data_IF_152420214296
#
_entry.id   IF_152420214296
#
_cell.length_a   1.000
_cell.length_b   1.000
_cell.length_c   1.000
_cell.angle_alpha   90.00
_cell.angle_beta   90.00
_cell.angle_gamma   90.00
#
_symmetry.space_group_name_H-M   'P 1'
#
loop_
_entity.id
_entity.type
_entity.pdbx_description
1 polymer ?
#
# COMPACT_ATOMS: atom_id res chain seq x y z
N UNK A 1 6.15 1.18 -18.13
CA UNK A 1 7.18 -0.21 -18.23
C UNK A 1 6.66 -1.03 -19.21
N UNK A 2 7.36 -2.44 -19.55
CA UNK A 2 6.11 -3.45 -20.21
C UNK A 2 4.64 -3.66 -19.43
N UNK A 3 4.86 -3.79 -18.20
CA UNK A 3 3.75 -4.21 -17.75
C UNK A 3 2.73 -3.24 -16.67
N UNK A 4 3.20 -1.96 -16.60
CA UNK A 4 2.34 -1.24 -16.16
C UNK A 4 2.49 0.79 -16.83
N UNK A 5 1.42 1.80 -16.46
CA UNK A 5 1.70 3.00 -16.64
C UNK A 5 1.02 3.55 -15.80
N UNK A 6 1.29 4.87 -15.95
CA UNK A 6 0.94 5.40 -14.93
C UNK A 6 -0.46 6.58 -15.35
N UNK A 7 -1.26 6.68 -14.97
CA UNK A 7 -2.50 7.39 -15.30
C UNK A 7 -2.94 7.91 -14.19
N UNK A 8 -4.29 8.90 -14.54
CA UNK A 8 -5.24 9.64 -13.13
C UNK A 8 -5.64 8.20 -12.87
N UNK A 9 -6.29 8.35 -11.27
CA UNK A 9 -6.78 7.01 -10.19
C UNK A 9 -8.25 7.76 -10.97
N UNK A 10 -8.59 5.91 -10.55
CA UNK A 10 -10.41 5.95 -10.09
C UNK A 10 -10.83 6.11 -9.22
N UNK A 11 -9.50 6.11 -8.09
CA UNK A 11 -10.06 6.48 -6.44
C UNK A 11 -10.33 8.39 -6.57
N UNK A 12 -11.26 8.57 -5.89
CA UNK A 12 -11.42 9.80 -5.34
C UNK A 12 -10.51 10.78 -4.66
N UNK A 13 -10.44 11.46 -5.33
CA UNK A 13 -9.06 12.30 -4.13
C UNK A 13 -7.71 11.27 -4.38
N UNK A 14 -7.35 10.05 -4.85
CA UNK A 14 -6.46 9.67 -5.44
C UNK A 14 -5.56 10.03 -6.06
N UNK A 15 -5.58 11.14 -6.69
CA UNK A 15 -4.44 11.42 -7.98
C UNK A 15 -4.11 10.66 -9.42
N UNK A 16 -3.14 10.15 -9.13
CA UNK A 16 -2.36 9.34 -9.98
C UNK A 16 -2.44 7.76 -9.37
N UNK A 17 -2.47 6.83 -9.97
CA UNK A 17 -2.61 5.19 -9.80
C UNK A 17 -2.03 4.54 -11.02
N UNK A 18 -1.55 3.28 -10.60
CA UNK A 18 -0.87 2.15 -11.85
C UNK A 18 -1.66 1.50 -12.44
N UNK A 19 -1.38 1.34 -14.08
CA UNK A 19 -2.61 0.53 -14.58
C UNK A 19 -1.78 -0.45 -15.29
N UNK A 20 -2.31 -2.03 -15.46
CA UNK A 20 -1.69 -3.29 -16.26
C UNK A 20 -2.00 -2.43 -18.16
N UNK A 21 -0.83 -2.87 -18.59
CA UNK A 21 -0.66 -2.64 -19.79
C UNK A 21 -0.71 -3.70 -20.69
N UNK A 22 -1.31 -4.64 -20.26
CA UNK A 22 -1.91 -6.15 -20.66
C UNK A 22 -2.19 -7.03 -19.96
N UNK A 23 -2.58 -8.56 -20.12
CA UNK A 23 -2.88 -9.18 -19.25
C UNK A 23 -1.42 -9.61 -18.48
N UNK A 24 -1.57 -9.72 -16.75
CA UNK A 24 -0.59 -10.06 -16.07
C UNK A 24 -1.17 -11.04 -15.08
N UNK A 25 -0.05 -12.07 -15.28
CA UNK A 25 -0.67 -13.21 -14.84
C UNK A 25 -0.30 -13.52 -13.26
N UNK A 26 -1.11 -14.14 -12.45
CA UNK A 26 -0.49 -14.16 -10.67
C UNK A 26 0.84 -14.15 -10.40
N UNK A 27 1.28 -13.83 -9.40
CA UNK A 27 2.91 -13.86 -8.81
C UNK A 27 3.50 -13.01 -9.51
N UNK A 28 3.11 -12.16 -10.52
CA UNK A 28 4.04 -11.80 -11.62
C UNK A 28 4.99 -10.22 -10.51
N UNK A 29 6.13 -9.87 -10.77
CA UNK A 29 6.49 -8.63 -10.15
C UNK A 29 6.22 -7.39 -11.03
N UNK A 30 5.03 -6.39 -10.73
CA UNK A 30 5.03 -5.89 -12.02
C UNK A 30 5.49 -4.21 -11.88
N UNK A 31 5.57 -3.86 -10.52
CA UNK A 31 5.97 -2.49 -9.95
C UNK A 31 7.73 -3.01 -9.04
N UNK A 32 8.37 -1.87 -8.78
CA UNK A 32 9.35 -1.46 -7.92
C UNK A 32 8.85 -0.47 -7.35
N UNK A 33 9.42 -0.34 -5.88
CA UNK A 33 9.77 0.65 -5.16
C UNK A 33 11.01 1.47 -4.82
N UNK A 34 11.75 1.52 -5.39
CA UNK A 34 12.75 2.24 -4.58
C UNK A 34 12.92 3.99 -4.62
N UNK A 35 13.54 4.20 -3.99
CA UNK A 35 13.75 6.06 -3.46
C UNK A 35 15.04 6.27 -2.24
N UNK A 36 14.65 7.24 -1.66
CA UNK A 36 16.17 7.53 -0.37
C UNK A 36 15.67 6.84 0.52
N UNK A 37 16.91 5.93 0.77
CA UNK A 37 17.00 4.93 2.11
C UNK A 37 16.93 6.07 3.40
N UNK A 38 16.16 5.71 4.74
CA UNK A 38 16.24 6.73 5.60
C UNK A 38 16.50 4.93 6.69
N UNK A 39 17.86 5.76 7.67
CA UNK A 39 17.65 4.44 8.44
C UNK A 39 16.92 4.63 9.37
N UNK A 40 16.50 3.50 10.37
CA UNK A 40 16.19 3.58 11.62
C UNK A 40 16.59 4.37 12.71
N UNK A 41 15.71 5.51 13.57
CA UNK A 41 16.71 6.46 14.69
C UNK A 41 15.22 5.95 16.03
N UNK A 42 16.25 5.10 16.95
CA UNK A 42 15.24 4.50 18.48
C UNK A 42 15.24 5.86 18.90
N UNK A 43 14.13 6.39 19.18
CA UNK A 43 13.48 7.73 19.66
C UNK A 43 13.38 8.63 18.93
N UNK A 44 13.72 8.42 17.85
CA UNK A 44 13.21 9.91 16.61
C UNK A 44 11.76 10.29 17.18
N UNK A 45 11.79 11.57 15.93
CA UNK A 45 10.65 11.97 16.65
C UNK A 45 9.51 11.52 15.72
N UNK A 46 8.20 11.76 16.09
CA UNK A 46 6.80 10.74 15.87
C UNK A 46 6.33 11.35 14.08
N UNK A 47 6.30 10.17 13.75
CA UNK A 47 5.85 10.14 12.37
C UNK A 47 5.00 11.17 12.17
N UNK A 48 4.73 12.46 11.30
CA UNK A 48 3.90 13.20 11.07
C UNK A 48 3.60 12.75 9.51
N UNK A 49 2.20 12.44 9.65
CA UNK A 49 1.52 11.93 8.17
C UNK A 49 1.55 12.55 7.02
N UNK A 50 1.32 13.67 7.12
CA UNK A 50 1.96 15.07 5.96
C UNK A 50 3.08 14.48 5.21
N UNK A 51 4.09 14.12 5.52
CA UNK A 51 4.95 14.05 5.04
C UNK A 51 5.44 12.28 4.69
N UNK A 52 4.58 11.80 5.53
CA UNK A 52 5.29 9.97 5.48
C UNK A 52 4.51 9.39 5.16
N UNK A 53 3.30 9.75 3.60
CA UNK A 53 2.50 8.88 2.61
C UNK A 53 3.70 8.21 2.06
N UNK A 54 4.71 8.62 1.59
CA UNK A 54 6.01 7.16 0.64
C UNK A 54 6.33 6.16 1.53
N UNK A 55 6.57 6.42 3.28
CA UNK A 55 7.29 6.27 3.71
C UNK A 55 6.96 4.39 3.73
N UNK A 56 7.75 3.49 3.34
CA UNK A 56 7.77 1.71 3.26
C UNK A 56 8.89 0.94 4.28
N UNK A 57 8.82 -0.23 4.81
CA UNK A 57 10.13 -1.04 5.36
C UNK A 57 10.56 -1.33 3.74
N UNK A 58 12.32 -1.57 3.71
CA UNK A 58 13.03 -2.07 2.87
C UNK A 58 13.16 -3.12 2.40
N UNK A 59 12.33 -4.13 3.67
CA UNK A 59 12.72 -5.53 3.78
C UNK A 59 12.16 -6.21 4.58
N UNK A 60 11.46 -7.21 4.64
CA UNK A 60 10.64 -7.80 5.02
C UNK A 60 11.15 -8.48 6.93
N UNK A 61 12.37 -8.32 7.43
CA UNK A 61 12.61 -8.63 8.77
C UNK A 61 12.01 -7.56 9.74
N UNK A 62 11.65 -6.65 9.50
CA UNK A 62 11.28 -5.28 10.27
C UNK A 62 12.25 -4.60 11.19
N UNK A 63 13.40 -5.61 11.92
CA UNK A 63 14.06 -5.42 12.70
C UNK A 63 15.04 -4.39 12.56
N UNK A 64 15.53 -4.33 11.13
CA UNK A 64 16.46 -2.99 10.63
C UNK A 64 15.72 -1.41 11.03
N UNK A 65 14.12 -1.77 10.83
CA UNK A 65 13.79 -0.43 10.96
C UNK A 65 13.93 0.53 9.88
N UNK A 66 14.97 0.05 9.07
CA UNK A 66 15.22 0.93 7.99
C UNK A 66 14.28 0.94 6.99
N UNK A 67 13.97 2.18 6.26
CA UNK A 67 12.87 2.77 5.62
C UNK A 67 13.32 3.20 4.01
N UNK A 68 12.58 3.22 3.32
CA UNK A 68 12.05 3.81 2.03
C UNK A 68 11.60 5.20 2.04
N UNK A 69 11.88 6.15 0.97
CA UNK A 69 10.75 7.30 1.28
C UNK A 69 10.83 7.77 -0.64
N UNK A 70 9.68 8.22 -0.72
CA UNK A 70 9.94 9.57 -1.88
C UNK A 70 9.72 10.43 -1.45
N UNK A 71 10.72 11.39 -1.54
CA UNK A 71 10.43 12.84 -0.96
C UNK A 71 9.49 13.70 -1.92
N UNK A 72 8.75 14.16 -1.68
CA UNK A 72 6.90 14.95 -2.31
C UNK A 72 7.54 15.83 -3.63
N UNK A 73 9.20 16.35 -3.54
CA UNK A 73 9.49 16.89 -5.07
C UNK A 73 9.83 15.61 -5.89
N UNK A 74 10.23 13.94 -5.80
CA UNK A 74 10.44 13.29 -6.53
C UNK A 74 8.67 12.39 -7.05
N UNK A 75 7.67 13.09 -6.82
CA UNK A 75 6.68 12.19 -6.85
C UNK A 75 6.02 12.02 -7.94
N UNK A 76 6.91 13.01 -8.75
CA UNK A 76 6.59 13.88 -10.03
C UNK A 76 6.84 13.00 -10.95
N UNK A 77 6.50 12.07 -11.83
CA UNK A 77 7.26 11.38 -13.45
C UNK A 77 8.09 11.79 -14.31
N UNK A 78 8.00 13.27 -14.24
CA UNK A 78 8.73 14.24 -14.99
C UNK A 78 10.13 14.63 -13.79
N UNK A 79 10.35 14.15 -12.93
CA UNK A 79 11.52 14.37 -12.02
C UNK A 79 12.17 12.84 -11.46
N UNK A 80 11.19 11.74 -11.20
CA UNK A 80 11.21 11.11 -11.02
C UNK A 80 10.32 9.42 -11.83
N UNK A 81 11.16 8.46 -12.21
CA UNK A 81 10.39 7.41 -13.13
C UNK A 81 11.47 6.22 -13.34
N UNK A 82 12.14 6.31 -12.69
CA UNK A 82 12.93 5.26 -12.31
C UNK A 82 12.54 3.40 -11.61
N UNK A 83 11.68 3.71 -11.09
CA UNK A 83 10.69 3.26 -10.19
C UNK A 83 9.26 3.32 -10.45
N UNK A 84 8.59 2.97 -10.13
CA UNK A 84 6.77 3.29 -10.18
C UNK A 84 5.88 2.78 -9.08
N UNK A 85 6.84 2.06 -7.88
CA UNK A 85 5.68 1.65 -6.94
C UNK A 85 5.19 2.47 -6.25
N UNK A 86 5.42 3.83 -6.30
CA UNK A 86 5.00 4.59 -5.31
C UNK A 86 3.96 5.42 -5.66
N UNK A 87 3.34 4.40 -7.14
CA UNK A 87 2.35 5.37 -7.50
C UNK A 87 0.91 4.28 -7.75
N UNK A 88 1.00 3.05 -7.19
CA UNK A 88 0.10 2.48 -6.62
C UNK A 88 -0.46 2.60 -5.76
N UNK A 89 -1.79 2.90 -5.80
CA UNK A 89 -2.51 3.11 -4.81
C UNK A 89 -3.69 2.06 -3.60
N UNK A 90 -3.98 2.52 -2.57
CA UNK A 90 -4.88 1.96 -1.88
C UNK A 90 -5.73 1.19 -1.93
N UNK A 91 -6.10 -0.07 -1.39
CA UNK A 91 -7.56 -0.64 -1.53
C UNK A 91 -7.30 -1.82 -0.65
N UNK A 92 -8.68 -1.81 -0.13
CA UNK A 92 -9.13 -2.97 0.80
C UNK A 92 -9.27 -3.96 0.22
N UNK A 93 -9.65 -4.09 -0.98
CA UNK A 93 -9.63 -5.05 -1.97
C UNK A 93 -8.48 -5.05 -2.97
N UNK A 94 -7.41 -5.48 -2.63
CA UNK A 94 -6.13 -4.98 -3.40
C UNK A 94 -6.22 -6.50 -4.41
N UNK A 95 -5.48 -5.82 -5.77
CA UNK A 95 -4.65 -6.87 -6.46
C UNK A 95 -3.71 -7.35 -6.83
N UNK A 96 -2.80 -6.98 -5.91
CA UNK A 96 -1.79 -6.60 -5.79
C UNK A 96 -0.86 -6.96 -4.37
N UNK A 97 0.29 -7.35 -3.94
CA UNK A 97 1.02 -7.22 -2.82
C UNK A 97 2.25 -6.99 -2.40
N UNK A 98 3.41 -6.37 -1.40
CA UNK A 98 4.14 -6.36 -1.17
C UNK A 98 5.08 -7.35 -0.93
N UNK A 99 6.17 -7.53 -1.67
CA UNK A 99 7.06 -8.24 -1.49
C UNK A 99 8.32 -7.55 -1.50
N UNK A 100 9.51 -8.50 -1.58
CA UNK A 100 10.78 -8.18 -1.51
C UNK A 100 12.05 -8.34 -2.45
N UNK A 101 12.69 -7.67 -3.45
CA UNK A 101 13.43 -8.20 -4.34
C UNK A 101 15.20 -7.63 -4.63
N UNK A 102 15.89 -8.40 -4.71
CA UNK A 102 17.42 -8.01 -4.56
C UNK A 102 17.23 -7.64 -6.69
N UNK A 103 17.46 -6.61 -6.47
CA UNK A 103 17.01 -5.99 -7.98
C UNK A 103 18.88 -5.49 -8.42
N UNK A 104 19.01 -5.75 -9.46
CA UNK A 104 20.47 -6.17 -9.83
C UNK A 104 21.37 -4.40 -10.03
N UNK A 105 19.88 -3.34 -10.34
CA UNK A 105 20.50 -1.76 -9.82
C UNK A 105 20.20 -1.24 -8.24
N UNK A 106 19.24 -1.76 -8.07
CA UNK A 106 18.90 -1.37 -6.36
C UNK A 106 19.24 -1.65 -4.97
N UNK A 107 19.74 -2.91 -5.59
CA UNK A 107 19.97 -3.65 -3.92
C UNK A 107 18.33 -4.83 -3.48
N UNK A 108 18.66 -4.32 -2.45
CA UNK A 108 17.22 -5.12 -1.79
C UNK A 108 16.28 -3.86 -1.98
N UNK A 109 14.99 -4.48 -2.55
CA UNK A 109 14.25 -2.78 -2.24
C UNK A 109 12.62 -3.12 -2.48
N UNK A 110 11.65 -3.34 -1.58
CA UNK A 110 10.67 -3.17 -2.03
C UNK A 110 9.78 -3.42 -3.43
N UNK A 111 8.66 -4.24 -3.95
CA UNK A 111 8.47 -4.51 -5.37
C UNK A 111 6.83 -4.89 -4.52
N UNK A 112 5.99 -4.62 -5.89
CA UNK A 112 4.48 -5.04 -5.77
C UNK A 112 4.73 -6.38 -7.12
N UNK A 113 3.98 -7.50 -6.39
CA UNK A 113 3.42 -8.58 -6.78
C UNK A 113 1.85 -8.85 -6.83
N UNK A 114 1.71 -9.11 -7.98
CA UNK A 114 0.17 -9.58 -8.46
C UNK A 114 -0.17 -10.56 -7.96
N UNK A 115 -1.39 -10.85 -7.12
CA UNK A 115 -2.33 -11.95 -6.35
C UNK A 115 -3.08 -12.72 -7.23
N UNK A 116 -2.94 -12.21 -7.91
CA UNK A 116 -4.34 -13.04 -9.15
C UNK A 116 -4.13 -12.37 -10.73
N UNK A 117 -4.93 -13.13 -11.48
CA UNK A 117 -4.53 -12.30 -12.49
C UNK A 117 -5.47 -11.22 -13.43
N UNK A 118 -4.63 -10.09 -13.63
CA UNK A 118 -4.70 -8.79 -14.01
C UNK A 118 -4.64 -8.87 -15.75
N UNK A 119 -6.13 -8.17 -15.76
CA UNK A 119 -6.70 -7.53 -17.14
C UNK A 119 -6.32 -6.39 -17.55
N UNK A 120 -5.94 -6.57 -18.91
CA UNK A 120 -5.33 -4.88 -19.61
C UNK A 120 -6.21 -3.75 -19.38
N UNK A 121 -5.43 -2.65 -18.54
CA UNK A 121 -6.06 -1.68 -18.12
C UNK A 121 -6.79 -1.25 -17.05
N UNK A 122 -6.77 -3.28 -15.95
CA UNK A 122 -7.47 -2.45 -14.62
C UNK A 122 -6.41 -1.60 -13.84
N UNK A 123 -6.92 -1.13 -13.14
CA UNK A 123 -5.95 -0.39 -11.81
C UNK A 123 -5.41 -1.27 -10.82
N UNK A 124 -4.00 -1.15 -10.71
CA UNK A 124 -3.81 -1.86 -9.47
C UNK A 124 -3.92 -1.05 -8.29
N UNK A 125 -4.08 -2.21 -7.40
CA UNK A 125 -4.00 -1.35 -5.62
C UNK A 125 -3.13 -2.34 -4.97
N UNK A 126 -2.89 -1.80 -3.74
CA UNK A 126 -2.29 -2.76 -2.28
C UNK A 126 -2.81 -2.26 -1.02
N UNK A 127 -3.27 -3.56 -0.51
CA UNK A 127 -3.26 -2.78 1.34
C UNK A 127 -2.37 -2.44 1.49
N UNK A 128 -2.39 -1.00 2.28
CA UNK A 128 -1.47 -0.35 3.16
C UNK A 128 -1.12 -0.75 4.03
N UNK A 129 -1.80 -1.53 4.69
CA UNK A 129 -1.22 -1.98 5.93
C UNK A 129 -1.24 -1.25 7.11
N UNK A 130 -1.71 0.07 7.03
CA UNK A 130 -1.22 0.86 8.11
C UNK A 130 -2.10 0.43 9.27
N UNK A 131 -1.49 1.08 10.40
CA UNK A 131 -1.74 0.78 12.10
C UNK A 131 -3.38 1.23 11.96
N UNK A 132 -4.23 0.93 12.30
CA UNK A 132 -5.70 1.82 12.49
C UNK A 132 -5.56 2.68 13.59
N UNK A 133 -4.70 2.55 14.49
CA UNK A 133 -4.89 3.53 15.48
C UNK A 133 -3.69 4.50 15.24
N UNK A 134 -2.80 4.32 14.28
CA UNK A 134 -1.54 5.25 13.47
C UNK A 134 -1.90 5.48 12.37
N UNK A 135 -2.69 6.20 11.21
CA UNK A 135 -2.43 6.12 9.92
C UNK A 135 -3.18 7.84 9.44
N UNK A 136 -3.52 8.23 8.55
CA UNK A 136 -4.17 9.37 8.01
C UNK A 136 -5.27 9.13 8.07
N UNK A 137 -6.01 10.66 8.18
CA UNK A 137 -7.28 10.41 8.15
C UNK A 137 -8.21 10.07 7.28
N UNK A 138 -7.91 9.93 5.83
CA UNK A 138 -8.86 9.42 4.78
C UNK A 138 -8.37 7.57 4.97
N UNK A 139 -7.21 7.20 5.42
CA UNK A 139 -7.29 5.63 5.62
C UNK A 139 -8.11 5.19 6.49
N UNK A 140 -8.23 6.08 7.76
CA UNK A 140 -9.26 5.97 8.98
C UNK A 140 -10.43 5.69 8.64
N UNK A 141 -11.10 6.52 7.88
CA UNK A 141 -12.62 6.66 7.24
C UNK A 141 -12.91 6.00 6.38
N UNK A 142 -11.83 5.43 5.03
CA UNK A 142 -12.03 4.51 4.19
C UNK A 142 -12.48 2.94 5.66
N UNK A 143 -11.48 2.72 5.96
CA UNK A 143 -11.21 1.50 6.55
C UNK A 143 -12.57 1.51 7.81
N UNK A 144 -12.99 2.58 9.04
CA UNK A 144 -14.38 2.14 8.99
C UNK A 144 -15.60 2.51 8.58
N UNK A 145 -15.16 2.90 6.98
CA UNK A 145 -16.50 2.65 6.01
C UNK A 145 -16.71 1.05 5.52
N UNK A 146 -15.50 0.26 5.16
CA UNK A 146 -15.50 -0.53 4.88
C UNK A 146 -15.88 -1.89 5.93
N UNK A 147 -15.41 -1.58 7.18
CA UNK A 147 -15.99 -1.96 8.15
C UNK A 147 -17.17 -2.10 8.77
N UNK A 148 -18.12 -1.04 7.96
CA UNK A 148 -19.04 -1.04 8.11
C UNK A 148 -20.08 -2.03 7.24
N UNK A 149 -19.57 -2.57 6.37
CA UNK A 149 -20.31 -3.31 5.26
C UNK A 149 -20.79 -5.12 6.16
N UNK A 150 -21.61 -5.33 5.78
CA UNK A 150 -22.73 -6.75 6.51
C UNK A 150 -21.50 -7.75 6.66
N UNK A 151 -21.71 -8.62 8.08
CA UNK A 151 -20.93 -9.19 8.53
C UNK A 151 -20.99 -10.51 7.77
N UNK A 152 -21.91 -10.75 6.76
CA UNK A 152 -21.67 -11.49 5.82
C UNK A 152 -20.95 -11.25 4.30
N UNK A 153 -20.31 -10.16 4.45
CA UNK A 153 -20.05 -9.26 2.92
C UNK A 153 -18.81 -9.99 2.47
N UNK A 154 -18.46 -10.92 1.97
CA UNK A 154 -17.12 -11.69 1.37
C UNK A 154 -15.94 -10.69 1.31
N UNK A 155 -15.91 -9.79 1.05
CA UNK A 155 -14.82 -8.72 0.95
C UNK A 155 -14.36 -8.50 2.38
N UNK A 156 -15.08 -8.15 3.72
CA UNK A 156 -14.99 -7.78 4.83
C UNK A 156 -14.52 -8.98 5.33
N UNK A 157 -14.88 -10.18 5.32
CA UNK A 157 -14.60 -11.28 5.97
C UNK A 157 -13.45 -11.59 4.87
N UNK A 158 -12.56 -11.61 4.13
CA UNK A 158 -11.16 -11.98 3.34
C UNK A 158 -10.46 -10.89 3.82
N UNK A 159 -11.02 -9.60 4.15
CA UNK A 159 -9.94 -8.25 4.85
C UNK A 159 -9.82 -8.91 6.32
N UNK A 160 -10.23 -9.34 7.05
CA UNK A 160 -10.40 -9.53 8.55
C UNK A 160 -9.68 -10.74 8.72
N UNK A 161 -9.62 -11.90 7.83
CA UNK A 161 -9.28 -12.99 7.95
C UNK A 161 -7.63 -12.97 7.13
N UNK A 162 -7.01 -11.63 6.55
CA UNK A 162 -5.82 -11.83 5.94
C UNK A 162 -4.86 -10.89 6.80
N UNK A 163 -5.32 -9.65 7.87
CA UNK A 163 -5.19 -8.76 8.13
C UNK A 163 -5.64 -8.47 10.17
N UNK A 164 -4.90 -9.36 10.83
CA UNK A 164 -5.25 -9.81 12.49
C UNK A 164 -5.17 -8.07 12.91
N UNK A 165 -4.37 -7.32 12.50
CA UNK A 165 -4.69 -5.60 12.94
C UNK A 165 -6.13 -5.13 12.83
N UNK A 166 -6.64 -5.19 11.55
CA UNK A 166 -8.14 -4.86 11.33
C UNK A 166 -8.97 -5.94 12.15
N UNK A 167 -9.03 -6.92 12.33
CA UNK A 167 -9.89 -7.46 13.43
C UNK A 167 -9.75 -7.15 14.44
N UNK A 168 -8.65 -7.02 15.02
CA UNK A 168 -8.87 -6.88 16.52
C UNK A 168 -9.61 -5.01 16.42
N UNK A 169 -8.99 -4.17 15.26
CA UNK A 169 -9.72 -2.63 15.82
C UNK A 169 -11.34 -3.11 15.12
N UNK A 170 -11.69 -3.96 14.19
CA UNK A 170 -13.07 -4.10 14.55
C UNK A 170 -13.91 -4.80 16.06
N UNK A 171 -12.86 -5.72 16.05
CA UNK A 171 -13.65 -6.03 17.48
C UNK A 171 -13.87 -4.84 18.99
N UNK A 172 -12.71 -4.26 18.89
CA UNK A 172 -13.15 -2.70 19.21
C UNK A 172 -13.94 -1.99 18.96
N UNK A 173 -14.35 -1.68 18.04
CA UNK A 173 -15.36 -0.95 17.40
C UNK A 173 -16.99 -1.23 17.96
N UNK A 174 -17.13 -2.52 17.70
CA UNK A 174 -18.13 -3.55 18.10
C UNK A 174 -18.33 -3.48 19.71
N UNK A 175 -17.36 -3.66 20.31
CA UNK A 175 -17.10 -3.37 22.03
C UNK A 175 -17.66 -2.16 22.11
N UNK A 176 -17.26 -0.99 21.62
CA UNK A 176 -17.64 0.30 21.77
C UNK A 176 -19.08 0.96 21.63
N UNK A 177 -19.43 0.10 20.55
CA UNK A 177 -21.38 0.46 20.14
C UNK A 177 -22.31 -0.80 21.50
N UNK A 178 -21.67 -1.62 21.49
CA UNK A 178 -22.40 -2.43 22.83
C UNK A 178 -22.01 -1.67 24.27
N UNK A 179 -21.53 -0.81 24.55
CA UNK A 179 -21.42 -0.13 25.85
C UNK A 179 -21.96 1.31 25.60
N UNK A 180 -22.42 1.64 24.50
CA UNK A 180 -23.15 2.69 23.96
C UNK A 180 -25.02 3.18 24.39
#
# INVERSE_FOLDING_TARGET
>A
SRWIECRSSNVECGGEGLFARGDIASGTIVAFYNGIRIPFEFGGPKEIWSSSGYKIFINADYESGERMNIPEELTSLTKYCASLGHKMNHSFEPNCTEWFFHHPRFGIIPCERALRDIKDGEELFLDYEYDPHNCPEWFSSELNTFLSKNDDDESKISLLARNTKYLRYNEYLISLNNNK
#
